data_IF_735511036752
#
_entry.id   IF_735511036752
#
_cell.length_a   1.000
_cell.length_b   1.000
_cell.length_c   1.000
_cell.angle_alpha   90.00
_cell.angle_beta   90.00
_cell.angle_gamma   90.00
#
_symmetry.space_group_name_H-M   'P 1'
#
loop_
_entity.id
_entity.type
_entity.pdbx_description
1 polymer ?
#
# COMPACT_ATOMS: atom_id res chain seq x y z
N UNK A 1 1.37 -28.36 -28.21
CA UNK A 1 1.38 -27.26 -27.96
C UNK A 1 1.59 -27.21 -26.57
N UNK A 2 2.68 -26.98 -26.17
CA UNK A 2 2.88 -26.96 -24.31
C UNK A 2 2.34 -25.67 -23.73
N UNK A 3 2.05 -25.41 -22.63
CA UNK A 3 2.40 -24.45 -21.33
C UNK A 3 1.41 -23.50 -21.64
N UNK A 4 0.18 -23.03 -21.88
CA UNK A 4 -0.06 -21.73 -20.84
C UNK A 4 -1.19 -21.79 -19.28
N UNK A 5 -1.66 -23.35 -19.23
CA UNK A 5 -2.05 -23.42 -17.83
C UNK A 5 -1.42 -23.36 -16.44
N UNK A 6 -0.29 -23.48 -16.62
CA UNK A 6 0.54 -23.86 -15.38
C UNK A 6 1.38 -22.38 -14.29
N UNK A 7 1.02 -21.26 -14.87
CA UNK A 7 1.57 -20.76 -14.43
C UNK A 7 0.09 -19.89 -13.28
N UNK A 8 -0.74 -19.78 -13.81
CA UNK A 8 -1.67 -19.35 -12.87
C UNK A 8 -2.12 -20.22 -11.51
N UNK A 9 -1.84 -21.71 -11.34
CA UNK A 9 -2.18 -22.75 -10.50
C UNK A 9 -1.20 -22.58 -9.67
N UNK A 10 -0.12 -22.62 -9.72
CA UNK A 10 1.50 -21.97 -8.51
C UNK A 10 1.18 -21.08 -8.21
N UNK A 11 0.98 -19.95 -9.01
CA UNK A 11 0.70 -18.28 -8.06
C UNK A 11 -0.36 -18.17 -7.64
N UNK A 12 -1.63 -18.89 -7.59
CA UNK A 12 -2.33 -19.17 -6.44
C UNK A 12 -2.13 -19.97 -5.39
N UNK A 13 -1.28 -21.33 -5.46
CA UNK A 13 -0.98 -21.41 -4.04
C UNK A 13 -0.11 -21.09 -3.29
N UNK A 14 0.63 -20.36 -3.96
CA UNK A 14 1.70 -19.64 -3.42
C UNK A 14 0.87 -18.31 -2.02
N UNK A 15 0.14 -18.03 -2.88
CA UNK A 15 -1.23 -16.75 -2.13
C UNK A 15 -2.08 -17.57 -1.07
N UNK A 16 -2.11 -18.42 -1.10
CA UNK A 16 -3.31 -19.46 -0.14
C UNK A 16 -2.38 -19.51 0.81
N UNK A 17 -0.76 -20.13 0.65
CA UNK A 17 0.09 -19.94 1.96
C UNK A 17 0.63 -18.86 2.63
N UNK A 18 0.59 -17.44 1.68
CA UNK A 18 1.13 -16.93 1.88
C UNK A 18 -0.16 -16.10 3.23
N UNK A 19 -1.75 -16.35 2.92
CA UNK A 19 -2.88 -15.60 3.52
C UNK A 19 -3.07 -16.46 5.00
N UNK A 20 -2.80 -17.91 4.67
CA UNK A 20 -2.11 -18.71 6.00
C UNK A 20 -1.48 -18.30 7.28
N UNK A 21 -0.33 -17.83 6.25
CA UNK A 21 0.57 -17.41 7.38
C UNK A 21 0.45 -15.96 8.15
N UNK A 22 -0.25 -15.08 7.25
CA UNK A 22 -0.74 -13.89 7.83
C UNK A 22 -1.51 -14.13 8.81
N UNK A 23 -2.98 -14.90 8.64
CA UNK A 23 -3.90 -15.03 9.26
C UNK A 23 -3.08 -16.48 10.78
N UNK A 24 -2.26 -16.65 10.90
CA UNK A 24 -1.60 -17.31 12.18
C UNK A 24 -0.75 -16.14 12.91
N UNK A 25 -0.23 -15.52 12.05
CA UNK A 25 0.36 -14.17 12.67
C UNK A 25 -0.60 -13.47 13.27
N UNK A 26 -1.61 -13.10 12.76
CA UNK A 26 -2.48 -13.02 13.66
C UNK A 26 -3.52 -13.38 14.60
N UNK A 27 -3.76 -14.42 14.67
CA UNK A 27 -4.32 -15.10 15.70
C UNK A 27 -3.14 -14.93 16.62
N UNK A 28 -1.76 -15.12 16.60
CA UNK A 28 -0.58 -15.07 17.73
C UNK A 28 -0.69 -13.89 18.10
N UNK A 29 -0.73 -12.73 17.22
CA UNK A 29 -0.88 -11.01 17.90
C UNK A 29 -1.69 -10.27 17.28
N UNK A 30 -2.98 -10.14 17.67
CA UNK A 30 -3.82 -9.97 16.45
C UNK A 30 -3.74 -8.06 16.51
N UNK A 31 -3.26 -7.65 17.26
CA UNK A 31 -2.77 -6.11 17.43
C UNK A 31 -1.54 -5.58 17.06
N UNK A 32 -0.69 -6.90 16.40
CA UNK A 32 0.63 -6.13 16.08
C UNK A 32 0.89 -5.30 14.96
N UNK A 33 0.67 -4.16 14.27
CA UNK A 33 0.55 -2.96 13.31
C UNK A 33 1.26 -3.57 12.08
N UNK A 34 2.31 -4.10 12.33
CA UNK A 34 3.52 -4.37 10.94
C UNK A 34 2.34 -5.64 10.56
N UNK A 35 2.42 -6.63 11.63
CA UNK A 35 1.86 -7.62 10.50
C UNK A 35 0.31 -7.65 9.82
N UNK A 36 -0.98 -6.66 10.19
CA UNK A 36 -1.88 -5.93 9.86
C UNK A 36 -1.64 -5.25 8.78
N UNK A 37 -0.37 -4.39 8.64
CA UNK A 37 -0.22 -3.66 7.80
C UNK A 37 0.22 -4.31 6.40
N UNK A 38 1.25 -5.62 6.68
CA UNK A 38 1.89 -6.21 5.75
C UNK A 38 0.44 -6.84 5.01
N UNK A 39 -0.26 -7.54 5.99
CA UNK A 39 -1.59 -8.41 5.19
C UNK A 39 -2.33 -7.34 4.49
N UNK A 40 -2.66 -6.01 4.60
CA UNK A 40 -3.30 -5.67 4.25
C UNK A 40 -2.45 -4.83 3.10
N UNK A 41 -1.27 -4.77 2.78
CA UNK A 41 -0.80 -4.37 1.84
C UNK A 41 -0.75 -6.04 0.55
N UNK A 42 -0.85 -7.21 0.99
CA UNK A 42 -0.70 -8.04 0.29
C UNK A 42 -1.87 -8.03 -0.13
N UNK A 43 -3.25 -8.38 0.76
CA UNK A 43 -4.44 -8.13 0.16
C UNK A 43 -4.86 -7.54 -0.78
N UNK A 44 -4.88 -6.28 -0.61
CA UNK A 44 -4.77 -5.25 -1.63
C UNK A 44 -3.96 -5.01 -2.88
N UNK A 45 -3.08 -5.88 -3.39
CA UNK A 45 -2.26 -6.73 -4.57
C UNK A 45 -3.18 -7.82 -5.05
N UNK A 46 -4.16 -8.38 -3.90
CA UNK A 46 -4.90 -9.90 -4.60
C UNK A 46 -6.28 -9.21 -4.99
N UNK A 47 -6.61 -7.80 -5.35
CA UNK A 47 -7.94 -7.33 -5.01
C UNK A 47 -8.71 -7.76 -4.47
N UNK A 48 -8.54 -7.80 -2.77
CA UNK A 48 -9.70 -8.24 -2.02
C UNK A 48 -9.47 -6.86 -1.16
N UNK A 49 -9.91 -5.94 -1.78
CA UNK A 49 -9.87 -4.60 -1.28
C UNK A 49 -10.60 -3.92 0.12
N UNK A 50 -11.98 -4.47 0.20
CA UNK A 50 -12.94 -4.88 1.28
C UNK A 50 -11.78 -5.39 2.91
N UNK A 51 -11.21 -6.55 2.49
CA UNK A 51 -10.43 -7.21 4.32
C UNK A 51 -9.15 -6.39 3.98
N UNK A 52 -8.91 -5.71 2.53
CA UNK A 52 -7.43 -4.64 2.65
C UNK A 52 -7.70 -3.43 3.43
N UNK A 53 -8.67 -2.82 3.85
CA UNK A 53 -9.16 -1.84 4.46
C UNK A 53 -10.08 -2.17 5.84
N UNK A 54 -10.46 -3.20 6.00
CA UNK A 54 -10.31 -3.90 7.14
C UNK A 54 -8.73 -3.81 7.85
N UNK A 55 -7.86 -4.63 7.84
CA UNK A 55 -6.89 -5.01 8.03
C UNK A 55 -6.05 -3.55 8.14
N UNK A 56 -6.38 -2.78 6.99
CA UNK A 56 -5.90 -1.14 7.33
C UNK A 56 -6.11 -0.47 8.42
N UNK A 57 -7.40 -0.47 8.81
CA UNK A 57 -8.47 0.49 9.74
C UNK A 57 -7.32 -0.27 11.04
N UNK A 58 -7.03 -1.54 11.68
CA UNK A 58 -7.05 -2.23 12.40
C UNK A 58 -5.33 -2.03 12.71
N UNK A 59 -4.47 -2.29 11.24
CA UNK A 59 -3.19 -1.54 11.55
C UNK A 59 -2.99 -0.14 11.97
N UNK A 60 -3.46 0.59 11.60
CA UNK A 60 -3.75 2.59 12.25
C UNK A 60 -4.17 2.56 13.60
N UNK A 61 -5.09 1.51 14.40
CA UNK A 61 -5.44 2.03 15.37
C UNK A 61 -4.25 1.36 16.12
N UNK A 62 -3.43 0.57 15.80
CA UNK A 62 -2.75 -0.43 16.73
C UNK A 62 -1.14 0.16 15.93
N UNK A 63 -1.17 1.35 15.74
CA UNK A 63 -0.16 2.37 14.93
C UNK A 63 0.38 2.60 16.44
N UNK A 64 1.49 2.57 17.22
CA UNK A 64 2.06 2.42 18.05
C UNK A 64 3.64 2.94 17.82
N UNK A 65 3.92 2.73 16.59
CA UNK A 65 4.70 3.00 15.86
C UNK A 65 5.88 3.86 15.49
N UNK A 66 7.18 3.76 14.84
CA UNK A 66 7.46 4.94 14.18
C UNK A 66 6.51 5.54 12.63
N UNK A 67 6.74 6.69 12.42
CA UNK A 67 6.23 7.37 11.32
C UNK A 67 6.17 6.78 10.07
N UNK A 68 7.29 5.51 9.91
CA UNK A 68 7.54 5.28 8.40
C UNK A 68 6.54 3.77 8.17
N UNK A 69 5.78 3.08 9.11
CA UNK A 69 4.62 2.36 8.92
C UNK A 69 3.71 3.44 8.84
N UNK A 70 3.55 4.64 9.49
CA UNK A 70 1.92 5.42 9.46
C UNK A 70 1.85 5.77 7.55
N UNK A 71 3.25 6.05 7.08
CA UNK A 71 3.66 6.40 5.87
C UNK A 71 3.20 5.46 4.38
N UNK A 72 3.78 3.79 4.79
CA UNK A 72 3.08 3.12 4.10
C UNK A 72 1.59 2.32 4.22
N UNK A 73 0.62 2.86 5.32
CA UNK A 73 -0.41 3.04 5.36
C UNK A 73 -1.44 3.71 4.73
N UNK A 74 -0.73 4.92 4.54
CA UNK A 74 -1.24 6.46 4.28
C UNK A 74 -1.21 5.94 2.73
N UNK A 75 -0.32 5.44 2.17
CA UNK A 75 -0.16 5.30 0.90
C UNK A 75 -0.98 4.44 0.26
N UNK A 76 -1.59 3.04 1.67
CA UNK A 76 -2.24 2.09 0.75
C UNK A 76 -3.69 2.63 0.86
N UNK A 77 -3.88 3.34 1.64
CA UNK A 77 -5.12 3.88 1.99
C UNK A 77 -5.66 4.86 0.81
N UNK A 78 -4.31 5.66 0.01
CA UNK A 78 -4.50 6.61 -0.57
C UNK A 78 -4.50 5.89 -1.96
N UNK A 79 -3.75 4.65 -2.07
CA UNK A 79 -3.78 3.77 -3.66
C UNK A 79 -5.50 2.79 -3.43
N UNK A 80 -5.68 2.43 -2.35
CA UNK A 80 -7.12 1.24 -2.78
C UNK A 80 -7.97 2.05 -2.00
N UNK A 81 -8.13 3.01 -1.38
CA UNK A 81 -9.70 3.29 -0.69
C UNK A 81 -9.91 4.81 -1.50
N UNK A 82 -11.18 4.56 -2.20
CA UNK A 82 -11.94 5.65 -3.03
C UNK A 82 -12.36 6.87 -2.32
N UNK A 83 -11.76 7.85 -2.86
CA UNK A 83 -12.30 9.26 -2.04
C UNK A 83 -11.16 9.43 -1.21
N UNK A 84 -10.06 8.74 -0.35
CA UNK A 84 -8.96 8.86 0.91
C UNK A 84 -8.18 10.03 0.68
N UNK A 85 -8.21 10.97 1.09
CA UNK A 85 -7.16 12.72 0.37
C UNK A 85 -6.02 11.61 0.74
N UNK A 86 -5.29 12.72 0.44
CA UNK A 86 -3.30 12.40 0.35
C UNK A 86 -2.84 13.02 1.50
N UNK A 87 -3.91 13.93 2.45
CA UNK A 87 -3.05 14.98 3.34
C UNK A 87 -2.08 14.24 4.30
N UNK A 88 -3.24 13.34 4.62
CA UNK A 88 -1.74 12.57 5.71
C UNK A 88 0.10 12.06 4.93
N UNK A 89 -0.35 11.76 3.68
CA UNK A 89 0.90 10.93 2.79
C UNK A 89 1.88 12.41 2.58
N UNK A 90 1.20 13.73 2.86
CA UNK A 90 1.61 14.83 2.01
C UNK A 90 2.33 15.36 3.26
N UNK A 91 1.80 15.23 4.54
CA UNK A 91 2.27 15.63 5.59
C UNK A 91 3.77 14.70 6.03
N UNK A 92 3.33 13.94 5.82
CA UNK A 92 4.58 12.58 6.04
C UNK A 92 5.53 13.21 5.13
N UNK A 93 5.72 12.98 3.79
CA UNK A 93 6.38 13.44 2.82
C UNK A 93 7.18 14.83 2.96
N UNK A 94 6.25 15.97 3.41
CA UNK A 94 7.16 16.79 3.79
C UNK A 94 7.83 17.41 4.95
N UNK A 95 7.37 16.08 6.03
CA UNK A 95 8.50 15.51 7.18
C UNK A 95 10.17 15.27 6.39
N UNK A 96 10.25 15.10 5.57
CA UNK A 96 11.25 13.78 4.95
C UNK A 96 11.10 12.63 5.08
N UNK A 97 9.47 12.35 5.60
CA UNK A 97 9.45 10.67 5.55
C UNK A 97 9.62 10.04 4.35
N UNK A 98 10.39 9.08 4.54
CA UNK A 98 10.15 8.18 3.01
C UNK A 98 10.67 6.05 4.01
N UNK A 99 10.22 5.69 2.94
CA UNK A 99 10.06 3.81 3.24
C UNK A 99 11.10 3.71 1.96
N UNK A 100 12.19 3.46 2.30
CA UNK A 100 12.96 3.09 1.52
C UNK A 100 13.57 1.27 1.19
N UNK A 101 13.00 0.94 0.10
CA UNK A 101 13.31 -0.49 -0.45
C UNK A 101 11.82 -1.22 -0.41
N UNK A 102 10.89 -0.28 0.77
CA UNK A 102 9.67 -0.74 0.24
C UNK A 102 8.60 -1.06 -0.98
N UNK A 103 8.46 -2.28 -0.99
CA UNK A 103 8.25 -2.50 -2.76
C UNK A 103 6.09 -2.09 -2.60
N UNK A 104 6.39 -0.58 -3.62
CA UNK A 104 4.74 -0.66 -3.81
C UNK A 104 4.50 -0.82 -4.91
N UNK A 105 5.24 -1.43 -5.86
CA UNK A 105 4.95 -1.53 -7.56
C UNK A 105 3.64 -2.15 -7.89
N UNK A 106 3.39 -3.42 -7.06
CA UNK A 106 2.52 -4.58 -7.04
C UNK A 106 1.16 -3.42 -6.70
N UNK A 107 1.31 -2.60 -5.70
CA UNK A 107 -0.01 -1.87 -5.11
C UNK A 107 -0.34 -0.87 -5.98
N UNK A 108 0.72 -0.28 -6.49
CA UNK A 108 0.77 0.96 -8.07
C UNK A 108 -0.18 0.36 -9.16
N UNK A 109 0.33 -1.04 -9.44
CA UNK A 109 -0.48 -1.96 -10.72
C UNK A 109 -1.48 -1.83 -10.26
N UNK A 110 -2.19 -2.61 -9.26
CA UNK A 110 -3.64 -3.02 -8.39
C UNK A 110 -4.02 -1.60 -8.32
N UNK A 111 -4.05 -1.03 -8.35
CA UNK A 111 -4.62 0.18 -8.17
C UNK A 111 -5.24 0.96 -8.86
N UNK A 112 -4.24 0.91 -10.27
CA UNK A 112 -4.49 1.76 -11.19
C UNK A 112 -5.37 0.52 -12.53
N UNK A 113 -5.01 -0.54 -12.12
CA UNK A 113 -6.21 -1.94 -12.79
C UNK A 113 -7.38 -1.76 -12.54
N UNK A 114 -7.95 -1.33 -10.71
CA UNK A 114 -8.94 -1.10 -10.09
C UNK A 114 -9.70 0.58 -10.81
N UNK A 115 -9.33 1.21 -11.67
CA UNK A 115 -9.34 2.85 -11.45
C UNK A 115 -8.80 3.65 -10.99
N UNK A 116 -7.96 3.77 -10.49
CA UNK A 116 -7.57 4.93 -9.58
C UNK A 116 -7.46 5.80 -9.97
N UNK A 117 -8.29 7.40 -9.62
CA UNK A 117 -8.53 8.19 -10.58
C UNK A 117 -7.25 9.33 -10.83
N UNK A 118 -6.09 8.75 -10.19
CA UNK A 118 -4.39 9.54 -10.17
C UNK A 118 -3.66 8.65 -10.15
N UNK A 119 -3.33 7.88 -11.60
CA UNK A 119 -2.22 6.70 -11.81
C UNK A 119 -0.78 7.36 -11.77
N UNK A 120 -0.76 8.65 -12.89
CA UNK A 120 0.54 9.04 -12.72
C UNK A 120 0.95 9.64 -11.31
N UNK A 121 0.06 10.42 -10.60
CA UNK A 121 0.60 10.80 -9.27
C UNK A 121 1.14 9.72 -8.28
N UNK A 122 0.08 8.43 -8.53
CA UNK A 122 0.42 7.10 -7.43
C UNK A 122 1.66 6.72 -7.67
N UNK A 123 2.03 6.82 -9.30
CA UNK A 123 3.24 6.33 -9.59
C UNK A 123 4.03 6.96 -8.74
N UNK A 124 4.06 8.58 -9.18
CA UNK A 124 5.23 9.27 -8.74
C UNK A 124 5.46 9.57 -7.01
N UNK A 125 4.53 9.12 -6.70
CA UNK A 125 4.68 9.36 -5.07
C UNK A 125 5.18 7.86 -4.56
N UNK A 126 5.34 6.22 -5.20
CA UNK A 126 5.88 5.38 -4.95
C UNK A 126 7.33 5.53 -5.23
N UNK A 127 7.88 6.46 -6.48
CA UNK A 127 8.84 6.68 -6.60
C UNK A 127 9.63 7.21 -5.14
N UNK A 128 8.99 8.60 -5.15
CA UNK A 128 9.15 9.13 -3.93
C UNK A 128 9.69 8.83 -2.48
N UNK A 129 8.46 7.85 -2.28
CA UNK A 129 8.85 6.93 -1.27
C UNK A 129 10.03 5.95 -1.03
N UNK A 130 9.95 4.77 -1.87
CA UNK A 130 10.75 3.90 -1.72
C UNK A 130 11.99 4.06 -3.27
N UNK A 131 12.15 4.85 -4.10
CA UNK A 131 13.18 4.74 -4.82
C UNK A 131 14.12 6.23 -4.24
N UNK A 132 13.85 7.30 -3.74
CA UNK A 132 14.03 8.34 -2.99
C UNK A 132 14.56 9.54 -4.04
N UNK A 133 13.57 9.22 -5.10
CA UNK A 133 12.98 10.32 -5.78
C UNK A 133 12.64 11.83 -5.15
N UNK A 134 13.12 12.98 -5.86
CA UNK A 134 13.20 14.32 -5.29
C UNK A 134 11.37 14.17 -5.07
N UNK A 135 10.70 14.66 -3.41
CA UNK A 135 9.37 15.41 -3.44
C UNK A 135 8.74 16.22 -4.00
N UNK A 136 10.14 17.27 -4.76
CA UNK A 136 9.22 18.18 -5.78
C UNK A 136 8.77 18.04 -6.82
N UNK A 137 9.15 16.60 -7.60
CA UNK A 137 8.53 16.05 -8.35
C UNK A 137 7.08 16.10 -8.81
N UNK A 138 6.46 16.12 -7.14
CA UNK A 138 4.84 15.61 -6.88
C UNK A 138 4.13 16.89 -7.52
N UNK A 139 5.18 18.18 -7.19
CA UNK A 139 4.58 19.29 -7.80
C UNK A 139 4.08 19.64 -8.95
N UNK A 140 4.21 18.61 -9.86
CA UNK A 140 3.65 18.51 -11.18
C UNK A 140 1.89 18.19 -11.19
N UNK A 141 1.55 17.79 -9.99
CA UNK A 141 0.11 17.32 -9.71
C UNK A 141 -0.77 18.12 -9.00
N UNK A 142 -1.70 18.64 -9.36
CA UNK A 142 -2.67 19.65 -9.38
C UNK A 142 -3.08 19.03 -7.63
N UNK A 143 -3.59 17.52 -7.49
CA UNK A 143 -3.96 16.99 -6.32
C UNK A 143 -2.99 17.62 -5.52
N UNK A 144 -1.68 17.50 -5.84
CA UNK A 144 -0.14 17.09 -4.52
C UNK A 144 -0.41 18.84 -4.26
N UNK A 145 -0.76 19.71 -5.43
CA UNK A 145 -0.13 20.98 -4.90
C UNK A 145 -1.64 22.02 -3.83
N UNK A 146 -2.67 21.24 -3.85
CA UNK A 146 -4.27 21.38 -3.60
C UNK A 146 -4.34 20.41 -2.56
N UNK A 147 -3.75 19.90 -2.02
CA UNK A 147 -3.61 19.45 -0.66
C UNK A 147 -2.97 20.04 0.34
N UNK A 148 -3.33 20.04 1.62
CA UNK A 148 -3.06 21.00 2.58
C UNK A 148 -2.22 19.81 3.55
N UNK A 149 -1.30 20.03 3.81
CA UNK A 149 0.16 19.20 4.99
C UNK A 149 -0.57 19.40 5.73
#
# INVERSE_FOLDING_TARGET
MAKCADLTEDVRGDHDAAEALYARAIEADPKHANNLGNYAKFTFKMGSAEQGARLLSLAEAHCEGPDELRTELAFYRYAHIRGASIADLRRYIDKEQRTPGWPLVENVRRAIADGHPQPEMLKDLADVLSHGVNASTLNRHAAWRDASG
#
